data_IF_864642741114
#
_entry.id   IF_864642741114
#
_cell.length_a   1.000
_cell.length_b   1.000
_cell.length_c   1.000
_cell.angle_alpha   90.00
_cell.angle_beta   90.00
_cell.angle_gamma   90.00
#
_symmetry.space_group_name_H-M   'P 1'
#
loop_
_entity.id
_entity.type
_entity.pdbx_description
1 polymer ?
#
# COMPACT_ATOMS: atom_id res chain seq x y z
N UNK A 1 -8.29 0.00 -10.71
CA UNK A 1 -8.55 -0.63 -12.73
C UNK A 1 -8.62 -2.19 -12.10
N UNK A 2 -7.60 -3.30 -11.59
CA UNK A 2 -7.80 -4.58 -11.68
C UNK A 2 -8.62 -5.05 -10.34
N UNK A 3 -8.60 -3.75 -9.28
CA UNK A 3 -9.17 -3.88 -7.65
C UNK A 3 -10.52 -3.64 -8.17
N UNK A 4 -11.10 -2.50 -8.68
CA UNK A 4 -12.50 -2.10 -8.94
C UNK A 4 -13.23 -2.98 -9.80
N UNK A 5 -12.64 -3.59 -11.27
CA UNK A 5 -12.97 -4.43 -11.95
C UNK A 5 -13.29 -6.47 -10.96
N UNK A 6 -12.31 -6.41 -9.63
CA UNK A 6 -12.61 -7.16 -9.31
C UNK A 6 -13.93 -7.05 -8.30
N UNK A 7 -14.18 -6.02 -7.35
CA UNK A 7 -14.79 -5.81 -6.34
C UNK A 7 -15.96 -5.12 -6.51
N UNK A 8 -16.19 -4.36 -7.68
CA UNK A 8 -16.97 -3.59 -7.82
C UNK A 8 -16.63 -2.32 -7.34
N UNK A 9 -15.86 -2.01 -6.45
CA UNK A 9 -15.36 -0.27 -5.87
C UNK A 9 -15.35 0.73 -6.68
N UNK A 10 -15.53 1.53 -6.35
CA UNK A 10 -15.21 3.07 -6.90
C UNK A 10 -13.85 3.33 -5.93
N UNK A 11 -13.11 4.28 -6.84
CA UNK A 11 -11.94 5.19 -6.10
C UNK A 11 -12.44 6.16 -5.38
N UNK A 12 -12.24 6.17 -3.71
CA UNK A 12 -13.14 7.61 -3.50
C UNK A 12 -12.00 8.60 -3.64
N UNK A 13 -10.37 8.37 -3.29
CA UNK A 13 -9.33 9.44 -3.99
C UNK A 13 -7.94 8.11 -3.98
N UNK A 14 -6.77 9.46 -4.57
CA UNK A 14 -5.67 9.14 -4.85
C UNK A 14 -4.56 9.83 -4.04
N UNK A 15 -3.50 8.91 -3.88
CA UNK A 15 -2.21 9.62 -3.61
C UNK A 15 -0.74 9.74 -4.35
N UNK A 16 -0.25 11.25 -4.96
CA UNK A 16 0.82 10.95 -5.39
C UNK A 16 1.32 12.22 -5.86
N UNK A 17 2.48 12.30 -5.23
CA UNK A 17 2.97 14.25 -4.94
C UNK A 17 3.75 14.48 -5.98
N UNK A 18 3.83 13.37 -7.45
CA UNK A 18 4.63 13.66 -8.45
C UNK A 18 3.68 14.15 -9.62
N UNK A 19 4.00 15.71 -10.14
CA UNK A 19 2.92 16.37 -10.88
C UNK A 19 2.39 15.81 -12.52
N UNK A 20 3.53 15.01 -12.84
CA UNK A 20 3.34 13.84 -14.24
C UNK A 20 2.32 13.37 -13.93
N UNK A 21 2.65 12.03 -13.12
CA UNK A 21 1.10 11.50 -12.62
C UNK A 21 0.25 11.83 -12.05
N UNK A 22 0.29 13.22 -11.50
CA UNK A 22 -1.35 13.59 -11.13
C UNK A 22 -1.66 13.85 -11.71
N UNK A 23 -1.23 14.55 -13.35
CA UNK A 23 -1.86 15.08 -14.73
C UNK A 23 -2.40 12.96 -15.20
N UNK A 24 -1.71 11.69 -14.98
CA UNK A 24 -2.47 10.93 -15.50
C UNK A 24 -3.32 10.85 -14.64
N UNK A 25 -3.53 10.51 -13.50
CA UNK A 25 -4.45 10.40 -12.38
C UNK A 25 -5.42 10.91 -12.45
N UNK A 26 -5.60 12.19 -12.63
CA UNK A 26 -6.55 13.12 -13.05
C UNK A 26 -7.61 12.72 -14.22
N UNK A 27 -6.85 12.37 -15.55
CA UNK A 27 -7.17 11.85 -16.60
C UNK A 27 -8.28 10.23 -16.51
N UNK A 28 -7.51 9.41 -15.42
CA UNK A 28 -7.81 7.85 -15.80
C UNK A 28 -8.79 8.28 -14.73
N UNK A 29 -8.84 9.11 -13.70
CA UNK A 29 -9.72 8.86 -12.27
C UNK A 29 -10.33 10.71 -11.95
N UNK A 30 -11.48 11.07 -13.57
CA UNK A 30 -11.94 12.25 -13.30
C UNK A 30 -12.56 12.36 -12.46
N UNK A 31 -12.40 13.69 -11.35
CA UNK A 31 -13.20 14.08 -10.25
C UNK A 31 -12.89 13.06 -9.08
N UNK A 32 -11.93 12.46 -9.36
CA UNK A 32 -11.54 12.03 -8.09
C UNK A 32 -10.26 12.58 -7.65
N UNK A 33 -10.41 13.22 -5.90
CA UNK A 33 -9.30 13.72 -5.41
C UNK A 33 -8.15 13.26 -5.43
N UNK A 34 -6.93 13.49 -5.85
CA UNK A 34 -5.71 13.29 -5.56
C UNK A 34 -5.08 14.64 -4.02
N UNK A 35 -4.92 13.72 -3.59
CA UNK A 35 -4.85 13.69 -2.01
C UNK A 35 -2.79 14.21 -1.77
N UNK A 36 -2.01 14.32 -2.82
CA UNK A 36 -0.51 14.86 -3.07
C UNK A 36 0.05 13.82 -1.78
N UNK A 37 1.27 14.29 -1.11
CA UNK A 37 1.99 14.06 -0.58
C UNK A 37 1.67 12.99 0.72
N UNK A 38 1.58 11.61 0.55
CA UNK A 38 0.91 10.73 1.77
C UNK A 38 1.63 11.13 2.59
N UNK A 39 3.03 12.05 2.84
CA UNK A 39 3.31 12.53 4.72
C UNK A 39 2.80 13.19 4.93
N UNK A 40 2.06 14.02 4.10
CA UNK A 40 1.37 15.22 4.88
C UNK A 40 -0.38 14.83 5.11
N UNK A 41 -0.92 14.04 5.03
CA UNK A 41 -2.03 13.07 4.68
C UNK A 41 -2.71 13.17 6.11
N UNK A 42 -3.80 14.28 6.71
CA UNK A 42 -4.80 13.85 8.15
C UNK A 42 -5.65 12.70 7.83
N UNK A 43 -4.98 11.47 8.16
CA UNK A 43 -6.09 9.99 8.00
C UNK A 43 -7.20 10.32 8.80
N UNK A 44 -7.05 10.87 9.76
CA UNK A 44 -7.91 10.96 10.76
C UNK A 44 -9.57 11.69 10.13
N UNK A 45 -8.64 12.50 9.50
CA UNK A 45 -10.15 13.61 8.71
C UNK A 45 -10.76 12.85 7.48
N UNK A 46 -10.22 11.28 7.03
CA UNK A 46 -10.93 10.75 6.15
C UNK A 46 -11.59 9.65 6.71
N UNK A 47 -11.65 9.05 8.44
CA UNK A 47 -12.18 7.71 8.61
C UNK A 47 -13.25 7.74 8.14
N UNK A 48 -14.34 8.96 8.45
CA UNK A 48 -15.66 8.64 8.28
C UNK A 48 -16.21 8.63 6.46
N UNK A 49 -15.00 8.82 5.52
CA UNK A 49 -15.57 8.56 4.48
C UNK A 49 -15.61 6.64 4.65
N UNK A 50 -15.27 5.88 5.10
CA UNK A 50 -15.60 4.42 5.33
C UNK A 50 -14.91 3.60 3.93
N UNK A 51 -13.62 3.98 3.85
CA UNK A 51 -12.64 3.23 3.17
C UNK A 51 -12.59 1.65 3.45
N UNK A 52 -13.27 0.96 2.47
CA UNK A 52 -13.19 -0.68 2.43
C UNK A 52 -11.71 -1.26 2.26
N UNK A 53 -11.25 -0.65 1.17
CA UNK A 53 -10.06 -1.00 0.29
C UNK A 53 -9.05 -0.15 0.39
N UNK A 54 -7.78 -0.55 0.56
CA UNK A 54 -6.64 0.39 0.70
C UNK A 54 -5.70 -0.73 -0.73
N UNK A 55 -4.91 0.34 -1.67
CA UNK A 55 -4.44 -0.35 -2.88
C UNK A 55 -2.72 0.62 -2.25
N UNK A 56 -1.80 0.04 -2.57
CA UNK A 56 -0.68 0.75 -2.24
C UNK A 56 0.69 0.03 -3.11
N UNK A 57 1.03 1.21 -3.49
CA UNK A 57 2.65 0.46 -4.52
C UNK A 57 3.44 1.39 -3.61
N UNK A 58 4.75 1.28 -3.13
CA UNK A 58 5.75 2.12 -2.27
C UNK A 58 7.31 1.70 -2.98
N UNK A 59 8.12 2.83 -2.69
CA UNK A 59 9.61 2.38 -2.52
C UNK A 59 9.85 1.55 -1.72
N UNK A 60 10.60 0.49 -3.02
CA UNK A 60 11.56 -0.65 -1.62
C UNK A 60 12.83 -0.10 -0.69
N UNK A 61 13.27 0.97 -1.39
CA UNK A 61 14.36 1.76 -1.25
C UNK A 61 13.97 2.17 0.65
N UNK A 62 13.04 3.27 1.23
CA UNK A 62 12.67 3.52 2.07
C UNK A 62 12.41 2.14 3.55
N UNK A 63 11.92 0.96 2.97
CA UNK A 63 12.26 -0.43 3.90
C UNK A 63 13.61 -0.42 4.09
N UNK A 64 14.57 -0.06 3.64
CA UNK A 64 15.98 -0.67 3.67
C UNK A 64 16.97 0.12 4.41
N UNK A 65 16.24 2.35 4.65
CA UNK A 65 17.00 2.59 5.30
C UNK A 65 16.65 2.71 6.95
N UNK A 66 15.77 1.72 7.25
CA UNK A 66 14.86 1.98 8.79
C UNK A 66 15.61 0.72 9.12
N UNK A 67 16.89 0.11 8.42
CA UNK A 67 17.36 -0.76 8.99
C UNK A 67 18.95 -0.22 9.53
N UNK A 68 19.17 1.08 9.05
CA UNK A 68 20.89 1.20 9.69
C UNK A 68 20.49 2.28 10.59
N UNK A 69 20.68 2.17 12.25
CA UNK A 69 20.39 2.51 13.60
C UNK A 69 20.69 4.19 13.67
N UNK A 70 19.41 4.55 13.17
CA UNK A 70 19.87 5.94 13.90
C UNK A 70 18.14 5.98 14.78
N UNK A 71 18.66 6.23 16.10
CA UNK A 71 17.91 5.82 17.41
C UNK A 71 16.18 5.91 16.97
N UNK A 72 15.39 5.62 18.05
CA UNK A 72 14.05 5.59 17.93
C UNK A 72 12.97 6.79 17.61
N UNK A 73 13.63 7.79 17.44
CA UNK A 73 12.92 8.58 16.58
C UNK A 73 13.14 9.00 14.79
N UNK A 74 13.94 8.29 14.59
CA UNK A 74 14.67 8.19 12.86
C UNK A 74 13.40 7.34 12.20
N UNK A 75 12.57 6.34 13.00
CA UNK A 75 11.74 4.85 11.96
C UNK A 75 10.59 5.72 11.74
N UNK A 76 10.03 7.35 11.71
CA UNK A 76 8.32 7.22 11.21
C UNK A 76 9.04 8.16 9.86
N UNK A 77 10.33 8.25 9.26
CA UNK A 77 10.10 9.05 7.74
C UNK A 77 9.81 8.31 6.85
N UNK A 78 9.21 7.00 6.57
CA UNK A 78 9.69 6.36 5.07
C UNK A 78 8.07 6.07 4.71
N UNK A 79 8.03 6.12 3.71
CA UNK A 79 6.32 6.24 2.79
C UNK A 79 5.74 5.19 3.24
N UNK A 80 6.47 3.58 3.13
CA UNK A 80 5.80 2.55 4.25
C UNK A 80 5.42 2.93 5.70
N UNK A 81 5.92 3.89 6.13
CA UNK A 81 5.15 4.01 7.56
C UNK A 81 3.92 4.79 7.71
N UNK A 82 3.46 5.76 6.54
CA UNK A 82 2.54 6.43 6.12
C UNK A 82 1.24 5.11 5.74
N UNK A 83 2.07 4.50 4.90
CA UNK A 83 0.87 3.41 4.41
C UNK A 83 0.23 2.84 5.57
N UNK A 84 1.38 2.40 6.30
CA UNK A 84 0.97 1.09 7.81
C UNK A 84 -0.19 2.27 8.77
N UNK A 85 0.46 3.74 8.77
CA UNK A 85 -0.98 4.29 9.88
C UNK A 85 -2.00 4.41 9.05
N UNK A 86 -1.69 4.85 7.58
CA UNK A 86 -3.14 4.95 6.75
C UNK A 86 -4.09 3.94 7.45
N UNK A 87 -3.52 2.65 7.40
CA UNK A 87 -4.29 1.15 7.45
C UNK A 87 -4.87 1.12 8.96
N UNK A 88 -4.22 1.91 9.91
CA UNK A 88 -4.38 1.84 11.54
C UNK A 88 -5.13 2.79 11.51
N UNK A 89 -5.74 3.77 10.68
CA UNK A 89 -6.40 4.82 10.98
C UNK A 89 -8.03 4.18 10.55
N UNK A 90 -7.65 3.77 9.05
CA UNK A 90 -8.67 3.86 8.40
C UNK A 90 -9.18 2.24 8.39
N UNK A 91 -8.53 1.27 8.98
CA UNK A 91 -9.73 0.07 9.42
C UNK A 91 -9.69 -0.98 7.79
N UNK A 92 -8.89 -0.63 6.59
CA UNK A 92 -10.07 -1.32 5.41
C UNK A 92 -9.97 -2.77 5.45
N UNK A 93 -11.07 -3.31 5.14
CA UNK A 93 -11.73 -4.35 5.12
C UNK A 93 -10.50 -5.56 4.18
N UNK A 94 -10.02 -4.62 3.31
CA UNK A 94 -8.63 -5.25 2.58
C UNK A 94 -7.84 -4.51 2.04
N UNK A 95 -6.63 -4.83 2.11
CA UNK A 95 -5.17 -4.00 1.40
C UNK A 95 -4.50 -5.09 0.63
N UNK A 96 -4.21 -4.42 -0.49
CA UNK A 96 -3.42 -4.73 -1.30
C UNK A 96 -2.30 -4.10 -1.36
N UNK A 97 -0.95 -4.74 -1.62
CA UNK A 97 0.06 -4.16 -1.77
C UNK A 97 1.13 -4.86 -2.83
N UNK A 98 2.10 -3.89 -3.68
CA UNK A 98 2.77 -3.99 -4.47
C UNK A 98 3.90 -3.53 -4.76
N UNK A 99 5.20 -4.23 -4.77
CA UNK A 99 6.38 -4.16 -4.45
C UNK A 99 7.67 -4.99 -5.27
N UNK A 100 8.68 -4.17 -5.62
CA UNK A 100 9.66 -5.41 -6.43
C UNK A 100 9.87 -6.53 -5.92
N UNK A 101 10.28 -7.75 -6.12
CA UNK A 101 10.38 -8.98 -5.72
C UNK A 101 11.66 -9.14 -4.19
N UNK A 102 12.93 -7.49 -4.83
CA UNK A 102 13.77 -7.58 -3.83
C UNK A 102 13.30 -7.38 -2.41
N UNK A 103 12.42 -6.79 -2.05
CA UNK A 103 11.60 -6.88 -0.85
C UNK A 103 11.60 -7.97 -0.11
N UNK A 104 11.49 -9.24 -0.33
CA UNK A 104 11.51 -10.20 0.16
C UNK A 104 13.15 -10.65 1.24
N UNK A 105 14.05 -9.79 0.70
CA UNK A 105 15.16 -9.70 1.48
C UNK A 105 15.52 -8.86 1.88
N UNK A 106 14.76 -7.52 2.05
CA UNK A 106 14.86 -6.10 2.35
C UNK A 106 14.27 -5.15 2.91
N UNK A 107 12.71 -6.28 3.29
CA UNK A 107 11.95 -5.70 4.39
C UNK A 107 10.74 -6.11 4.66
N UNK A 108 11.03 -7.48 3.87
CA UNK A 108 9.16 -8.01 4.18
C UNK A 108 8.91 -8.45 5.68
N UNK A 109 9.77 -8.86 6.33
CA UNK A 109 9.90 -8.39 7.87
C UNK A 109 9.12 -7.24 8.93
N UNK A 110 9.91 -6.68 8.18
CA UNK A 110 9.49 -5.29 8.66
C UNK A 110 7.33 -4.87 8.09
N UNK A 111 7.17 -5.09 7.09
CA UNK A 111 5.57 -5.06 6.76
C UNK A 111 4.82 -5.68 7.59
N UNK A 112 5.39 -7.24 7.48
CA UNK A 112 4.87 -8.17 8.11
C UNK A 112 4.28 -8.11 9.38
N UNK A 113 5.31 -7.45 10.00
CA UNK A 113 5.74 -7.27 11.24
C UNK A 113 4.25 -6.07 12.03
N UNK A 114 4.44 -4.68 10.97
CA UNK A 114 3.49 -3.97 11.65
C UNK A 114 2.10 -4.02 10.76
N UNK A 115 1.95 -4.79 10.29
CA UNK A 115 0.65 -5.46 9.84
C UNK A 115 0.42 -6.57 10.82
N UNK A 116 0.70 -7.25 11.48
CA UNK A 116 0.50 -7.99 12.05
C UNK A 116 -0.09 -7.57 13.84
N UNK A 117 1.06 -5.98 14.06
CA UNK A 117 1.08 -5.72 15.18
C UNK A 117 -0.26 -4.74 15.34
N UNK A 118 -0.87 -4.40 14.50
CA UNK A 118 -2.24 -3.70 14.16
C UNK A 118 -3.14 -4.43 13.24
N UNK A 119 -3.08 -5.89 13.79
CA UNK A 119 -3.62 -6.41 13.26
C UNK A 119 -4.34 -7.33 12.29
N UNK A 120 -3.67 -7.35 11.56
CA UNK A 120 -3.98 -7.24 9.89
C UNK A 120 -3.29 -9.03 9.77
N UNK A 121 -3.86 -9.97 9.00
CA UNK A 121 -3.47 -10.78 8.80
C UNK A 121 -3.30 -11.03 7.12
N UNK A 122 -1.89 -11.39 6.77
CA UNK A 122 -1.25 -10.90 5.66
C UNK A 122 -1.04 -12.69 4.66
N UNK A 123 -1.34 -13.02 3.55
CA UNK A 123 -0.62 -13.71 2.73
C UNK A 123 0.12 -12.80 1.71
N UNK A 124 1.05 -13.50 0.86
CA UNK A 124 1.82 -12.60 0.20
C UNK A 124 2.25 -13.84 -1.49
N UNK A 125 2.28 -13.46 -2.63
CA UNK A 125 3.48 -14.06 -3.31
C UNK A 125 4.46 -13.13 -4.84
N UNK A 126 4.99 -13.83 -4.96
CA UNK A 126 5.62 -12.84 -6.42
C UNK A 126 4.98 -13.55 -8.14
N UNK A 127 4.65 -12.95 -8.75
CA UNK A 127 4.57 -12.94 -9.76
C UNK A 127 5.60 -12.13 -10.49
N UNK A 128 6.04 -13.41 -11.89
CA UNK A 128 6.50 -12.64 -13.31
C UNK A 128 5.81 -12.33 -14.20
N UNK A 129 6.01 -11.02 -14.84
CA UNK A 129 5.08 -11.16 -16.01
C UNK A 129 5.14 -11.75 -17.05
N UNK A 130 6.05 -12.44 -17.05
CA UNK A 130 6.45 -13.31 -18.26
C UNK A 130 5.29 -14.47 -18.05
N UNK A 131 5.50 -14.63 -17.35
CA UNK A 131 4.32 -16.40 -16.69
C UNK A 131 2.79 -15.60 -16.92
N UNK A 132 2.46 -14.40 -16.99
CA UNK A 132 0.98 -13.77 -17.46
C UNK A 132 1.12 -13.66 -19.10
N UNK A 133 2.19 -14.08 -19.84
CA UNK A 133 2.59 -14.10 -20.88
C UNK A 133 2.70 -12.41 -21.66
N UNK A 134 3.60 -11.36 -20.71
CA UNK A 134 4.02 -10.67 -21.09
C UNK A 134 5.71 -10.93 -21.95
N UNK A 135 6.51 -9.85 -22.88
CA UNK A 135 7.86 -10.80 -23.11
C UNK A 135 8.92 -9.99 -22.21
N UNK A 136 8.48 -9.46 -20.92
CA UNK A 136 9.62 -9.45 -19.93
C UNK A 136 9.19 -9.97 -18.96
N UNK A 137 10.40 -10.56 -17.95
CA UNK A 137 10.79 -10.66 -16.84
C UNK A 137 10.09 -10.30 -15.37
N UNK A 138 9.26 -9.20 -15.71
CA UNK A 138 9.10 -8.08 -14.47
C UNK A 138 8.50 -8.88 -13.09
N UNK A 139 9.18 -9.18 -12.44
CA UNK A 139 9.18 -9.81 -11.07
C UNK A 139 8.43 -8.67 -10.11
N UNK A 140 7.30 -9.31 -9.63
CA UNK A 140 6.36 -8.45 -8.88
C UNK A 140 6.17 -9.21 -7.43
N UNK A 141 5.84 -8.79 -6.21
CA UNK A 141 5.51 -9.24 -5.21
C UNK A 141 4.35 -8.18 -4.94
N UNK A 142 3.33 -9.37 -4.07
CA UNK A 142 1.75 -8.67 -4.05
C UNK A 142 1.32 -9.38 -3.06
N UNK A 143 1.11 -8.44 -2.07
CA UNK A 143 0.67 -9.17 -0.58
C UNK A 143 -0.61 -8.52 -0.32
N UNK A 144 -2.06 -9.41 0.01
CA UNK A 144 -3.09 -9.30 0.49
C UNK A 144 -3.30 -9.46 2.03
N UNK A 145 -3.82 -8.09 2.64
CA UNK A 145 -4.05 -8.51 4.00
C UNK A 145 -5.62 -8.16 3.81
N UNK A 146 -5.89 -8.67 5.56
CA UNK A 146 -7.81 -8.55 6.13
C UNK A 146 -7.53 -8.41 7.71
N UNK A 147 -7.84 -7.61 8.23
CA UNK A 147 -8.19 -7.97 9.62
C UNK A 147 -8.06 -8.64 10.11
N UNK A 148 -7.75 -9.29 11.09
CA UNK A 148 -7.47 -10.80 11.79
C UNK A 148 -8.38 -11.19 12.41
N UNK A 149 -9.68 -10.13 12.88
CA UNK A 149 -10.99 -11.07 13.26
C UNK A 149 -12.15 -11.36 12.32
N UNK A 150 -11.73 -10.98 10.61
CA UNK A 150 -12.51 -11.33 9.46
C UNK A 150 -12.58 -12.72 9.12
N UNK A 151 -11.64 -13.74 10.09
CA UNK A 151 -11.77 -15.31 9.83
C UNK A 151 -12.79 -16.06 10.60
N UNK A 152 -13.59 -15.40 11.20
CA UNK A 152 -14.80 -15.70 11.90
C UNK A 152 -15.96 -16.32 10.99
N UNK A 153 -15.73 -17.76 10.83
CA UNK A 153 -17.10 -18.52 10.33
C UNK A 153 -17.71 -18.02 9.51
#
# INVERSE_FOLDING_TARGET
MAVEALTGGQVAWVADNDPKKSLILERRFPGVPNLGDITQIDWAALEEQGVDIITAGFPCQDISNAGRRVGIEGSRSGIWANVAEAVRVLRPRLLFLENVSAIRSRGIDRVLGDLAAIGYDAVWTCHRASAAGAPHHRDRWFLVATPSDSHGC
#
